data_IF_027589251474
#
_entry.id   IF_027589251474
#
_cell.length_a   1.000
_cell.length_b   1.000
_cell.length_c   1.000
_cell.angle_alpha   90.00
_cell.angle_beta   90.00
_cell.angle_gamma   90.00
#
_symmetry.space_group_name_H-M   'P 1'
#
loop_
_entity.id
_entity.type
_entity.pdbx_description
1 polymer ?
#
# COMPACT_ATOMS: atom_id res chain seq x y z
N UNK A 1 2.04 56.74 27.61
CA UNK A 1 3.86 56.17 26.84
C UNK A 1 3.83 55.11 26.44
N UNK A 2 3.40 54.39 25.54
CA UNK A 2 3.53 52.76 24.97
C UNK A 2 4.57 52.34 24.70
N UNK A 3 4.99 51.49 25.05
CA UNK A 3 5.99 50.52 23.89
C UNK A 3 5.81 49.40 23.28
N UNK A 4 5.72 49.10 21.94
CA UNK A 4 5.01 48.42 21.13
C UNK A 4 5.77 47.18 21.31
N UNK A 5 5.48 46.30 21.84
CA UNK A 5 6.02 44.63 21.86
C UNK A 5 6.40 44.25 20.13
N UNK A 6 7.68 43.49 20.20
CA UNK A 6 7.89 43.14 18.69
C UNK A 6 7.38 41.89 18.44
N UNK A 7 6.49 41.97 17.94
CA UNK A 7 6.07 40.56 17.33
C UNK A 7 6.99 39.51 16.64
N UNK A 8 7.08 38.60 17.11
CA UNK A 8 7.91 37.65 16.01
C UNK A 8 6.64 36.82 14.87
N UNK A 9 7.45 37.05 14.00
CA UNK A 9 6.53 36.48 12.60
C UNK A 9 6.49 35.02 13.10
N UNK A 10 5.53 34.00 12.41
CA UNK A 10 5.30 32.71 12.78
C UNK A 10 6.59 31.86 11.77
N UNK A 11 7.55 31.00 12.76
CA UNK A 11 8.48 30.54 12.17
C UNK A 11 7.99 29.24 11.05
N UNK A 12 6.92 29.64 11.13
CA UNK A 12 5.98 27.91 9.69
C UNK A 12 6.67 28.51 8.42
N UNK A 13 6.51 29.42 7.75
CA UNK A 13 6.64 29.42 6.38
C UNK A 13 8.37 29.34 5.80
N UNK A 14 9.22 29.38 6.41
CA UNK A 14 10.58 29.41 6.73
C UNK A 14 10.77 27.91 6.11
N UNK A 15 10.14 27.28 6.88
CA UNK A 15 10.66 25.41 6.77
C UNK A 15 9.68 25.05 5.28
N UNK A 16 8.52 25.77 4.78
CA UNK A 16 8.01 25.33 4.01
C UNK A 16 9.13 25.72 2.78
N UNK A 17 9.30 27.08 2.30
CA UNK A 17 10.87 27.49 1.37
C UNK A 17 11.87 26.69 1.38
N UNK A 18 12.07 26.41 2.92
CA UNK A 18 13.81 25.63 2.43
C UNK A 18 13.36 23.89 1.71
N UNK A 19 12.44 23.62 2.29
CA UNK A 19 11.99 22.27 1.83
C UNK A 19 11.99 22.30 0.55
N UNK A 20 10.75 23.47 -0.29
CA UNK A 20 10.95 23.66 -1.34
C UNK A 20 11.97 23.74 -2.32
N UNK A 21 12.80 24.46 -1.76
CA UNK A 21 14.04 24.72 -2.22
C UNK A 21 14.95 23.47 -1.98
N UNK A 22 15.02 22.44 -0.96
CA UNK A 22 15.76 21.08 -1.74
C UNK A 22 14.95 20.34 -2.47
N UNK A 23 13.74 20.53 -2.44
CA UNK A 23 13.12 19.35 -3.58
C UNK A 23 13.41 20.23 -4.78
N UNK A 24 13.65 21.04 -4.94
CA UNK A 24 13.82 21.99 -6.36
C UNK A 24 15.69 21.54 -6.60
N UNK A 25 16.52 21.71 -5.53
CA UNK A 25 17.94 21.02 -6.08
C UNK A 25 18.04 19.86 -6.06
N UNK A 26 17.18 18.70 -5.69
CA UNK A 26 17.02 17.53 -5.84
C UNK A 26 16.51 17.04 -7.29
N UNK A 27 15.55 17.54 -7.49
CA UNK A 27 14.99 17.56 -8.94
C UNK A 27 16.06 18.19 -9.84
N UNK A 28 16.63 19.11 -9.84
CA UNK A 28 18.02 19.89 -10.92
C UNK A 28 19.00 18.52 -10.90
N UNK A 29 19.10 18.22 -9.63
CA UNK A 29 20.45 17.27 -9.54
C UNK A 29 19.98 15.77 -10.32
N UNK A 30 18.63 15.50 -10.26
CA UNK A 30 18.36 14.77 -10.70
C UNK A 30 17.99 14.91 -12.39
N UNK A 31 17.62 16.14 -13.01
CA UNK A 31 17.70 16.01 -14.85
C UNK A 31 19.08 16.26 -14.99
N UNK A 32 19.71 16.91 -14.69
CA UNK A 32 21.40 16.98 -14.89
C UNK A 32 21.83 15.39 -14.59
N UNK A 33 21.74 14.43 -13.87
CA UNK A 33 22.32 12.97 -14.25
C UNK A 33 21.29 12.77 -15.24
N UNK A 34 20.22 12.39 -15.85
CA UNK A 34 19.18 12.03 -16.65
C UNK A 34 19.55 12.73 -18.19
N UNK A 35 20.30 13.78 -18.09
CA UNK A 35 20.64 14.40 -19.20
C UNK A 35 22.60 14.10 -19.17
N UNK A 36 23.26 13.39 -17.92
CA UNK A 36 24.73 12.51 -18.51
C UNK A 36 24.35 11.09 -18.90
N UNK A 37 23.00 10.66 -18.76
CA UNK A 37 22.60 9.32 -19.25
C UNK A 37 22.33 9.72 -20.44
N UNK A 38 21.63 10.56 -21.23
CA UNK A 38 21.15 10.60 -22.25
C UNK A 38 22.57 10.81 -23.45
N UNK A 39 23.05 11.53 -22.74
CA UNK A 39 24.33 12.14 -23.89
C UNK A 39 25.27 10.68 -23.75
N UNK A 40 25.73 9.86 -22.63
CA UNK A 40 26.64 9.19 -22.59
C UNK A 40 25.83 7.31 -23.46
N UNK A 41 24.84 7.43 -23.31
CA UNK A 41 23.32 6.51 -24.75
C UNK A 41 23.62 6.90 -25.63
N UNK A 42 23.67 8.39 -25.81
CA UNK A 42 23.89 8.71 -27.28
C UNK A 42 25.61 8.63 -28.07
N UNK A 43 26.55 8.71 -26.80
CA UNK A 43 27.60 8.78 -27.23
C UNK A 43 28.23 7.18 -27.75
N UNK A 44 27.25 6.30 -27.00
CA UNK A 44 27.50 4.85 -27.35
C UNK A 44 26.87 4.72 -28.92
N UNK A 45 25.40 4.86 -28.89
CA UNK A 45 24.87 4.53 -30.43
C UNK A 45 25.85 5.47 -31.24
N UNK A 46 26.37 6.55 -31.41
CA UNK A 46 27.50 7.07 -32.44
C UNK A 46 28.50 6.01 -32.83
N UNK A 47 28.91 6.05 -31.45
CA UNK A 47 30.30 4.78 -31.46
C UNK A 47 30.08 3.49 -32.31
N UNK A 48 28.74 2.73 -31.94
CA UNK A 48 28.39 1.61 -32.35
C UNK A 48 27.92 1.70 -33.95
N UNK A 49 27.71 2.94 -34.68
CA UNK A 49 27.12 3.15 -35.57
C UNK A 49 28.30 3.52 -36.44
N UNK A 50 29.47 4.15 -35.82
CA UNK A 50 30.68 3.94 -36.51
C UNK A 50 31.25 2.85 -36.65
N UNK A 51 31.39 1.88 -35.70
CA UNK A 51 32.02 0.42 -35.88
C UNK A 51 31.64 -0.25 -37.15
N UNK A 52 30.01 -0.34 -36.66
CA UNK A 52 29.20 -0.75 -38.14
C UNK A 52 29.65 -0.29 -39.85
N UNK A 53 29.77 1.14 -39.42
CA UNK A 53 30.55 1.77 -41.05
C UNK A 53 31.84 1.38 -41.44
N UNK A 54 32.84 1.04 -40.13
CA UNK A 54 34.33 -0.05 -40.63
C UNK A 54 34.04 -0.82 -41.08
N UNK A 55 33.08 -1.80 -40.15
CA UNK A 55 32.97 -3.20 -41.52
C UNK A 55 32.31 -2.74 -41.98
N UNK A 56 31.38 -2.47 -42.72
CA UNK A 56 30.98 -2.31 -43.80
C UNK A 56 31.84 -2.16 -44.95
N UNK A 57 32.81 -1.11 -44.96
CA UNK A 57 34.05 -0.22 -45.87
C UNK A 57 35.37 -1.31 -45.93
N UNK A 58 34.86 -1.97 -45.03
CA UNK A 58 36.35 -3.23 -44.99
C UNK A 58 35.32 -4.56 -45.75
N UNK A 59 34.53 -4.98 -45.75
CA UNK A 59 33.81 -5.78 -46.54
C UNK A 59 33.38 -5.20 -48.23
N UNK A 60 33.07 -4.34 -48.21
CA UNK A 60 33.64 -3.39 -49.59
C UNK A 60 34.89 -3.21 -50.10
N UNK A 61 35.91 -3.23 -49.72
CA UNK A 61 37.30 -3.29 -49.88
C UNK A 61 37.84 -4.59 -49.93
N UNK A 62 37.20 -5.80 -49.31
CA UNK A 62 37.42 -7.18 -49.70
C UNK A 62 36.66 -7.58 -50.83
N UNK A 63 35.14 -7.33 -51.09
CA UNK A 63 34.48 -7.28 -52.45
C UNK A 63 35.12 -6.33 -53.87
N UNK A 64 35.89 -5.47 -53.68
CA UNK A 64 36.67 -4.86 -54.80
C UNK A 64 37.67 -5.53 -55.07
N UNK A 65 38.51 -6.16 -54.20
CA UNK A 65 39.38 -6.51 -54.16
C UNK A 65 39.39 -8.16 -55.16
N UNK A 66 38.16 -9.15 -54.63
CA UNK A 66 37.44 -9.90 -55.52
C UNK A 66 37.43 -9.65 -56.59
N UNK A 67 36.64 -7.98 -56.74
CA UNK A 67 36.14 -8.19 -58.76
C UNK A 67 37.07 -7.73 -59.32
N UNK A 68 38.28 -7.44 -58.98
CA UNK A 68 39.64 -6.78 -59.35
C UNK A 68 40.39 -8.04 -60.55
N UNK A 69 40.25 -9.02 -59.99
CA UNK A 69 40.17 -10.49 -60.02
C UNK A 69 39.53 -11.40 -61.24
N UNK A 70 38.55 -10.79 -61.62
CA UNK A 70 37.42 -11.64 -62.40
C UNK A 70 37.12 -10.50 -63.30
N UNK A 71 37.74 -10.53 -63.92
CA UNK A 71 37.69 -9.92 -65.52
C UNK A 71 37.95 -11.19 -66.40
N UNK A 72 36.83 -11.33 -67.29
CA UNK A 72 36.97 -12.59 -67.87
C UNK A 72 37.74 -12.52 -69.33
N UNK A 73 39.16 -13.48 -69.54
CA UNK A 73 39.77 -13.47 -70.99
C UNK A 73 38.86 -14.75 -71.15
N UNK A 74 38.09 -14.64 -72.38
CA UNK A 74 37.36 -15.92 -73.01
C UNK A 74 38.76 -16.45 -73.64
N UNK A 75 38.77 -17.51 -73.69
CA UNK A 75 38.75 -19.01 -74.84
C UNK A 75 38.88 -20.22 -74.87
N UNK A 76 37.71 -21.03 -74.96
CA UNK A 76 37.89 -22.10 -75.18
C UNK A 76 37.22 -23.31 -74.18
N UNK A 77 36.26 -24.11 -74.52
CA UNK A 77 35.32 -24.98 -75.14
C UNK A 77 35.68 -26.62 -74.36
N UNK A 78 34.68 -26.31 -73.51
CA UNK A 78 33.89 -27.98 -73.63
C UNK A 78 34.91 -29.23 -72.82
N UNK A 79 33.86 -30.37 -72.19
CA UNK A 79 33.05 -30.24 -70.70
C UNK A 79 33.55 -31.73 -70.27
N UNK A 80 33.10 -31.42 -68.55
CA UNK A 80 32.49 -33.00 -68.17
C UNK A 80 33.78 -33.48 -67.61
N UNK A 81 33.70 -33.98 -66.44
CA UNK A 81 33.22 -35.29 -65.56
C UNK A 81 33.75 -35.31 -64.39
N UNK A 82 32.90 -35.33 -63.54
CA UNK A 82 33.26 -35.91 -62.02
C UNK A 82 33.73 -37.49 -61.85
N UNK A 83 34.25 -37.81 -60.70
CA UNK A 83 34.48 -38.92 -59.92
C UNK A 83 35.76 -39.89 -60.12
N UNK A 84 36.64 -40.14 -58.84
CA UNK A 84 37.43 -41.12 -58.75
C UNK A 84 38.27 -41.49 -59.44
N UNK A 85 39.53 -42.38 -58.66
CA UNK A 85 40.65 -42.90 -59.88
C UNK A 85 41.73 -41.89 -59.99
N UNK A 86 42.64 -42.35 -59.16
CA UNK A 86 43.63 -43.31 -59.61
C UNK A 86 45.05 -43.68 -58.34
N UNK A 87 45.14 -44.72 -58.38
CA UNK A 87 46.00 -44.94 -57.26
C UNK A 87 47.54 -45.20 -57.95
N UNK A 88 48.16 -45.58 -56.81
CA UNK A 88 49.88 -46.21 -56.74
C UNK A 88 50.63 -45.46 -57.85
N UNK A 89 52.08 -45.01 -57.01
CA UNK A 89 53.16 -45.41 -57.13
C UNK A 89 53.72 -44.55 -55.83
N UNK A 90 54.74 -45.14 -55.08
CA UNK A 90 55.42 -46.74 -55.97
C UNK A 90 56.46 -46.26 -54.79
N UNK A 91 57.35 -47.31 -53.90
CA UNK A 91 58.81 -46.58 -53.17
C UNK A 91 59.92 -46.98 -54.08
N UNK A 92 61.17 -46.74 -52.61
CA UNK A 92 62.36 -47.68 -52.95
C UNK A 92 63.27 -46.58 -51.92
N UNK A 93 63.34 -47.15 -50.54
CA UNK A 93 64.72 -47.77 -50.37
C UNK A 93 66.13 -46.76 -50.84
N UNK A 94 67.12 -46.42 -49.94
CA UNK A 94 68.00 -47.13 -49.84
C UNK A 94 69.16 -46.30 -48.59
N UNK A 95 69.82 -47.31 -47.54
CA UNK A 95 70.81 -46.58 -46.98
C UNK A 95 71.84 -46.59 -47.55
N UNK A 96 72.64 -45.61 -46.55
CA UNK A 96 74.15 -45.77 -46.87
C UNK A 96 74.50 -43.64 -47.20
N UNK A 97 75.23 -43.01 -46.43
CA UNK A 97 76.49 -43.39 -45.50
C UNK A 97 77.31 -42.72 -45.36
N UNK A 98 78.38 -42.55 -44.05
CA UNK A 98 78.90 -41.40 -43.94
C UNK A 98 80.33 -41.22 -44.91
N UNK A 99 80.36 -39.68 -45.26
CA UNK A 99 81.67 -39.62 -45.35
C UNK A 99 81.84 -38.25 -45.58
N UNK A 100 83.32 -37.88 -44.51
CA UNK A 100 83.36 -36.16 -44.78
C UNK A 100 84.10 -35.76 -45.83
N UNK A 101 84.02 -34.38 -46.08
CA UNK A 101 84.66 -33.94 -47.33
C UNK A 101 84.05 -32.65 -47.96
N UNK A 102 85.15 -31.42 -46.81
CA UNK A 102 85.17 -30.12 -47.08
C UNK A 102 85.93 -29.87 -49.00
N UNK A 103 84.60 -29.14 -49.56
CA UNK A 103 85.22 -28.23 -50.96
C UNK A 103 84.27 -26.90 -50.76
N UNK A 104 85.17 -25.44 -50.20
CA UNK A 104 84.99 -24.47 -51.10
C UNK A 104 83.76 -23.82 -50.89
N UNK A 105 82.89 -23.09 -50.20
CA UNK A 105 82.19 -22.21 -49.99
C UNK A 105 81.35 -21.65 -51.36
N UNK A 106 80.55 -22.27 -51.67
CA UNK A 106 80.06 -21.08 -53.59
C UNK A 106 79.48 -20.28 -53.11
N UNK A 107 80.22 -18.84 -53.21
CA UNK A 107 79.64 -17.56 -52.72
C UNK A 107 78.18 -17.36 -53.20
N UNK A 108 77.73 -17.88 -53.83
CA UNK A 108 76.21 -17.96 -54.65
C UNK A 108 75.26 -18.93 -54.23
N UNK A 109 75.66 -19.89 -53.04
CA UNK A 109 75.06 -20.54 -52.28
C UNK A 109 74.64 -19.68 -51.20
N UNK A 110 75.85 -19.26 -50.71
CA UNK A 110 75.62 -18.65 -49.25
C UNK A 110 75.41 -17.33 -49.30
N UNK A 111 74.91 -16.96 -50.73
CA UNK A 111 73.70 -15.31 -51.19
C UNK A 111 72.66 -16.10 -51.34
N UNK A 112 72.62 -17.32 -52.03
CA UNK A 112 70.50 -17.81 -51.95
C UNK A 112 70.20 -17.97 -50.83
N UNK A 113 70.86 -18.50 -49.64
CA UNK A 113 70.81 -18.92 -47.92
C UNK A 113 70.36 -17.32 -47.33
N UNK A 114 71.21 -16.49 -47.56
CA UNK A 114 70.74 -15.00 -47.04
C UNK A 114 69.48 -13.95 -47.58
N UNK A 115 69.24 -14.83 -48.69
CA UNK A 115 67.83 -14.33 -49.40
C UNK A 115 66.90 -14.99 -49.08
N UNK A 116 67.08 -16.25 -48.46
CA UNK A 116 65.92 -17.20 -48.03
C UNK A 116 65.72 -16.85 -46.83
N UNK A 117 66.90 -16.36 -46.11
CA UNK A 117 66.50 -15.82 -44.38
C UNK A 117 65.87 -14.61 -44.67
N UNK A 118 66.44 -13.80 -45.86
CA UNK A 118 65.71 -12.53 -45.64
C UNK A 118 64.24 -12.45 -45.89
N UNK A 119 63.94 -13.30 -46.91
CA UNK A 119 62.16 -13.85 -47.07
C UNK A 119 61.33 -14.33 -46.15
N UNK A 120 62.31 -15.04 -45.73
CA UNK A 120 61.64 -15.51 -44.11
C UNK A 120 60.94 -14.91 -43.11
N UNK A 121 62.02 -13.75 -42.63
CA UNK A 121 62.32 -12.85 -41.76
C UNK A 121 61.48 -11.58 -42.58
N UNK A 122 60.84 -11.31 -43.85
CA UNK A 122 59.77 -10.26 -44.10
C UNK A 122 58.53 -11.42 -43.92
N UNK A 123 58.41 -12.99 -43.91
CA UNK A 123 57.29 -12.99 -44.27
C UNK A 123 56.70 -12.99 -42.65
N UNK A 124 57.61 -13.73 -41.42
CA UNK A 124 57.24 -13.35 -40.20
C UNK A 124 57.05 -11.52 -39.85
N UNK A 125 57.75 -10.85 -40.06
CA UNK A 125 57.56 -9.51 -40.10
C UNK A 125 55.93 -9.24 -40.74
N UNK A 126 55.70 -9.60 -41.98
CA UNK A 126 53.91 -9.31 -42.36
C UNK A 126 53.28 -10.18 -41.64
N UNK A 127 53.42 -11.49 -40.91
CA UNK A 127 52.55 -12.05 -39.79
C UNK A 127 52.50 -11.02 -38.43
N UNK A 128 53.62 -10.65 -37.97
CA UNK A 128 53.92 -9.76 -36.72
C UNK A 128 52.77 -8.59 -36.99
N UNK A 129 52.62 -8.24 -37.90
CA UNK A 129 52.07 -6.65 -38.24
C UNK A 129 50.58 -6.78 -38.33
N UNK A 130 50.41 -8.00 -38.70
CA UNK A 130 49.09 -8.43 -38.91
C UNK A 130 48.45 -8.60 -37.60
N UNK A 131 49.32 -9.42 -36.88
CA UNK A 131 48.64 -10.06 -35.57
C UNK A 131 48.60 -8.67 -34.39
N UNK A 132 49.58 -7.68 -35.06
CA UNK A 132 49.74 -6.09 -33.96
C UNK A 132 48.42 -5.42 -34.29
N UNK A 133 48.13 -5.45 -35.77
CA UNK A 133 46.69 -4.65 -36.13
C UNK A 133 45.27 -5.37 -35.86
N UNK A 134 45.17 -6.60 -35.43
CA UNK A 134 44.38 -7.72 -34.42
C UNK A 134 44.16 -7.37 -33.25
N UNK A 135 45.63 -7.37 -32.49
CA UNK A 135 45.59 -7.09 -31.38
C UNK A 135 45.29 -5.43 -30.56
N UNK A 136 45.39 -4.37 -31.63
CA UNK A 136 44.70 -3.28 -31.56
C UNK A 136 43.27 -3.01 -31.63
N UNK A 137 42.88 -3.87 -32.87
CA UNK A 137 41.52 -4.10 -32.78
C UNK A 137 40.95 -4.87 -31.45
N UNK A 138 41.24 -6.16 -31.20
CA UNK A 138 40.94 -6.30 -29.99
C UNK A 138 40.80 -5.68 -28.60
N UNK A 139 41.85 -4.73 -28.46
CA UNK A 139 41.91 -3.55 -27.32
C UNK A 139 40.97 -2.43 -27.51
N UNK A 140 40.87 -2.15 -28.11
CA UNK A 140 40.23 -1.07 -29.07
C UNK A 140 38.32 -1.45 -28.72
N UNK A 141 37.90 -2.68 -28.77
CA UNK A 141 36.78 -3.40 -28.33
C UNK A 141 36.51 -4.12 -26.93
N UNK A 142 37.77 -4.29 -26.44
CA UNK A 142 37.60 -4.42 -25.05
C UNK A 142 37.55 -2.97 -24.15
N UNK A 143 38.30 -2.43 -24.70
CA UNK A 143 37.93 -0.46 -23.85
C UNK A 143 36.62 -0.16 -23.74
N UNK A 144 35.79 -0.13 -25.26
CA UNK A 144 34.75 -0.07 -25.53
C UNK A 144 33.49 -1.18 -24.70
N UNK A 145 33.85 -1.99 -24.47
CA UNK A 145 33.14 -3.15 -23.62
C UNK A 145 33.15 -2.25 -22.09
N UNK A 146 34.62 -2.29 -21.92
CA UNK A 146 34.54 -1.29 -19.98
C UNK A 146 33.87 -0.40 -20.12
N UNK A 147 33.96 0.32 -20.99
CA UNK A 147 33.39 1.51 -20.73
C UNK A 147 31.56 1.44 -20.71
N UNK A 148 31.44 0.38 -21.40
CA UNK A 148 29.84 0.22 -21.44
C UNK A 148 29.60 -0.57 -20.38
N UNK A 149 30.33 -1.42 -19.74
CA UNK A 149 30.20 -2.10 -17.91
C UNK A 149 30.11 -1.22 -17.04
N UNK A 150 31.05 0.26 -17.26
CA UNK A 150 30.90 1.57 -16.52
C UNK A 150 29.94 1.89 -15.97
N UNK A 151 29.38 2.20 -16.97
CA UNK A 151 28.20 3.12 -16.83
C UNK A 151 27.07 2.19 -16.73
N UNK A 152 27.03 0.83 -16.75
CA UNK A 152 25.44 0.36 -16.58
C UNK A 152 25.79 -0.14 -14.80
N UNK A 153 27.34 -0.10 -14.67
CA UNK A 153 27.29 0.26 -12.62
C UNK A 153 27.25 1.13 -12.53
N UNK A 154 27.43 2.01 -13.08
CA UNK A 154 26.83 3.70 -12.45
C UNK A 154 25.65 3.56 -12.51
N UNK A 155 24.71 3.55 -13.45
CA UNK A 155 23.20 2.88 -13.42
C UNK A 155 22.47 2.32 -12.50
N UNK A 156 23.19 1.37 -12.01
CA UNK A 156 22.57 0.38 -10.96
C UNK A 156 23.09 0.75 -9.37
N UNK A 157 24.23 1.89 -9.69
CA UNK A 157 24.35 2.53 -8.47
C UNK A 157 23.28 3.53 -7.92
N UNK A 158 22.97 4.26 -8.92
CA UNK A 158 21.88 5.06 -9.03
C UNK A 158 20.71 4.64 -8.58
N UNK A 159 20.29 3.68 -9.14
CA UNK A 159 18.61 2.48 -8.96
C UNK A 159 19.04 1.89 -7.44
N UNK A 160 19.84 1.82 -6.72
CA UNK A 160 20.21 1.35 -5.55
C UNK A 160 20.09 2.46 -4.58
N UNK A 161 20.80 3.48 -4.87
CA UNK A 161 20.82 4.74 -4.36
C UNK A 161 19.19 5.64 -3.90
N UNK A 162 18.40 5.23 -5.27
CA UNK A 162 16.94 5.52 -5.54
C UNK A 162 16.30 4.70 -4.25
N UNK A 163 16.22 3.55 -4.76
CA UNK A 163 15.37 2.38 -3.92
C UNK A 163 15.66 2.82 -2.47
N UNK A 164 16.74 3.06 -2.13
CA UNK A 164 17.26 2.80 -0.55
C UNK A 164 16.28 4.23 0.22
N UNK A 165 16.74 5.46 -0.83
CA UNK A 165 15.50 6.69 -0.15
C UNK A 165 14.04 6.22 -0.41
N UNK A 166 13.67 5.62 -1.29
CA UNK A 166 12.24 5.43 -1.18
C UNK A 166 11.74 4.46 0.14
N UNK A 167 12.41 3.39 0.28
CA UNK A 167 12.63 2.77 1.40
C UNK A 167 12.43 3.47 2.60
N UNK A 168 13.02 4.56 2.49
CA UNK A 168 13.50 5.83 4.03
C UNK A 168 12.35 6.19 4.07
N UNK A 169 11.44 6.83 2.81
CA UNK A 169 10.60 7.21 3.25
C UNK A 169 9.34 6.31 3.61
N UNK A 170 9.36 5.56 2.83
CA UNK A 170 8.31 4.12 3.81
C UNK A 170 8.72 4.27 4.82
N UNK A 171 9.70 4.17 5.54
CA UNK A 171 9.98 3.80 6.45
C UNK A 171 9.60 4.96 7.70
N UNK A 172 9.53 6.06 7.05
CA UNK A 172 9.03 7.04 7.76
C UNK A 172 7.92 7.36 7.90
N UNK A 173 7.01 7.32 6.47
CA UNK A 173 5.72 7.30 6.38
C UNK A 173 4.69 5.61 7.47
N UNK A 174 5.51 4.46 7.68
CA UNK A 174 5.11 3.70 8.35
C UNK A 174 5.15 4.32 9.95
N UNK A 175 6.51 4.96 10.53
CA UNK A 175 6.20 5.46 11.37
C UNK A 175 5.12 6.29 12.29
N UNK A 176 4.58 7.21 10.73
CA UNK A 176 3.56 8.42 10.81
C UNK A 176 2.22 7.60 11.32
N UNK A 177 2.55 6.21 10.89
CA UNK A 177 0.69 5.94 10.79
C UNK A 177 0.63 5.04 12.09
N UNK A 178 1.88 4.12 12.57
CA UNK A 178 2.08 3.74 13.49
C UNK A 178 1.76 5.33 14.64
N UNK A 179 2.12 6.42 14.46
CA UNK A 179 1.78 7.05 16.17
C UNK A 179 0.16 7.05 15.45
N UNK A 180 -0.40 7.63 14.33
CA UNK A 180 -1.58 7.62 14.33
C UNK A 180 -2.45 6.20 14.95
N UNK A 181 -2.31 5.79 14.33
CA UNK A 181 -3.03 4.45 14.90
C UNK A 181 -3.09 4.27 16.65
N UNK A 182 -1.82 4.88 17.26
CA UNK A 182 -1.53 4.97 18.73
C UNK A 182 -2.48 6.14 19.16
N UNK A 183 -2.58 7.29 18.42
CA UNK A 183 -3.08 7.83 19.18
C UNK A 183 -4.80 7.95 19.07
N UNK A 184 -5.40 6.92 18.19
CA UNK A 184 -6.77 6.79 17.93
C UNK A 184 -7.02 5.48 18.50
N UNK A 185 -6.25 4.14 18.92
CA UNK A 185 -6.36 3.50 20.12
C UNK A 185 -6.50 4.15 21.70
N UNK A 186 -5.76 5.34 21.94
CA UNK A 186 -5.53 5.96 23.14
C UNK A 186 -7.33 6.93 23.02
N UNK A 187 -7.66 7.29 21.93
CA UNK A 187 -9.36 7.87 21.66
C UNK A 187 -10.10 6.80 22.03
N UNK A 188 -10.20 5.43 21.36
CA UNK A 188 -10.94 4.69 22.00
C UNK A 188 -11.39 3.99 22.94
N UNK A 189 -9.87 3.82 23.80
CA UNK A 189 -9.93 3.97 24.77
C UNK A 189 -11.26 4.77 25.82
N UNK A 190 -10.38 5.75 25.67
CA UNK A 190 -11.34 6.74 26.45
C UNK A 190 -13.03 6.77 25.99
N UNK A 191 -12.95 6.89 24.60
CA UNK A 191 -14.60 6.83 25.13
C UNK A 191 -15.26 5.69 25.18
N UNK A 192 -14.25 4.23 25.19
CA UNK A 192 -15.35 3.02 25.57
C UNK A 192 -15.61 3.32 27.52
N UNK A 193 -14.73 3.93 27.96
CA UNK A 193 -14.20 4.31 29.48
C UNK A 193 -15.98 4.87 29.72
N UNK A 194 -15.86 5.99 28.76
CA UNK A 194 -16.95 7.16 28.80
C UNK A 194 -18.37 6.15 28.54
N UNK A 195 -17.88 5.47 27.54
CA UNK A 195 -19.60 4.17 27.39
C UNK A 195 -19.81 3.79 29.00
N UNK A 196 -18.85 2.45 29.20
CA UNK A 196 -18.89 2.17 31.08
C UNK A 196 -19.25 3.14 31.92
N UNK A 197 -19.21 4.47 32.43
CA UNK A 197 -19.47 4.95 32.99
C UNK A 197 -21.07 5.58 32.85
N UNK A 198 -21.39 5.34 31.50
CA UNK A 198 -22.87 5.76 31.54
C UNK A 198 -23.69 4.59 31.61
N UNK A 199 -23.21 2.99 31.36
CA UNK A 199 -23.61 1.94 31.43
C UNK A 199 -24.27 1.89 33.06
N UNK A 200 -23.20 2.28 33.70
CA UNK A 200 -22.71 2.32 35.09
C UNK A 200 -23.85 3.10 35.79
N UNK A 201 -24.27 4.23 35.39
CA UNK A 201 -25.03 5.69 35.86
C UNK A 201 -26.64 4.90 35.21
N UNK A 202 -26.75 4.53 34.29
CA UNK A 202 -27.88 3.61 34.13
C UNK A 202 -28.37 3.05 35.13
N UNK A 203 -27.85 1.47 35.15
CA UNK A 203 -28.20 0.79 36.37
C UNK A 203 -28.14 1.09 37.54
N UNK A 204 -27.76 2.06 38.07
CA UNK A 204 -28.03 2.71 39.26
C UNK A 204 -29.20 3.85 39.37
N UNK A 205 -29.78 4.57 38.15
CA UNK A 205 -30.98 5.01 37.91
C UNK A 205 -32.04 3.72 37.75
N UNK A 206 -31.76 2.50 37.72
CA UNK A 206 -32.84 1.53 37.52
C UNK A 206 -33.16 0.54 38.42
N UNK A 207 -31.89 0.45 39.31
CA UNK A 207 -32.36 0.07 40.61
C UNK A 207 -33.17 1.23 42.18
N UNK A 208 -32.44 2.79 41.94
CA UNK A 208 -33.65 3.74 42.30
C UNK A 208 -35.17 3.40 41.97
N UNK A 209 -35.40 3.64 40.60
CA UNK A 209 -36.96 3.39 39.86
C UNK A 209 -37.32 1.99 40.73
N UNK A 210 -36.72 0.92 40.71
CA UNK A 210 -37.10 0.13 41.41
C UNK A 210 -37.47 -0.18 43.25
N UNK A 211 -36.60 0.76 43.36
CA UNK A 211 -36.81 1.35 44.64
C UNK A 211 -38.24 1.81 45.12
N UNK A 212 -38.36 2.82 44.22
CA UNK A 212 -39.23 3.77 44.26
C UNK A 212 -40.47 3.19 44.10
N UNK A 213 -40.76 2.10 42.98
CA UNK A 213 -41.78 1.20 42.70
C UNK A 213 -42.15 0.46 44.23
N UNK A 214 -41.43 -0.48 44.70
CA UNK A 214 -41.54 -0.93 45.80
C UNK A 214 -42.74 0.15 47.33
N UNK A 215 -41.68 0.97 47.59
CA UNK A 215 -42.12 2.28 48.12
C UNK A 215 -43.79 2.54 47.84
N UNK A 216 -44.18 2.73 46.37
CA UNK A 216 -45.05 3.35 45.54
C UNK A 216 -46.28 2.18 46.06
N UNK A 217 -45.94 1.05 45.64
CA UNK A 217 -46.56 -0.25 46.32
C UNK A 217 -46.80 -0.45 47.76
N UNK A 218 -45.99 0.04 48.56
CA UNK A 218 -46.08 -0.18 50.12
C UNK A 218 -47.24 0.92 50.42
N UNK A 219 -47.21 2.13 49.50
CA UNK A 219 -48.19 3.06 50.25
C UNK A 219 -49.34 3.03 49.45
N UNK A 220 -49.79 2.38 48.19
CA UNK A 220 -50.97 1.95 47.95
C UNK A 220 -51.49 1.04 48.74
N UNK A 221 -51.05 -0.11 49.40
CA UNK A 221 -51.57 -1.17 49.84
C UNK A 221 -51.55 -0.76 51.26
N UNK A 222 -51.35 0.45 51.87
CA UNK A 222 -51.64 1.05 52.98
C UNK A 222 -52.68 2.15 52.86
N UNK A 223 -53.19 2.58 52.08
CA UNK A 223 -53.94 3.38 51.59
C UNK A 223 -55.22 2.93 51.57
N UNK A 224 -55.13 1.82 51.11
CA UNK A 224 -56.11 0.28 50.58
C UNK A 224 -56.71 -0.01 52.43
N UNK A 225 -55.75 -0.56 53.16
CA UNK A 225 -55.92 -0.35 54.27
C UNK A 225 -56.82 0.48 55.16
N UNK A 226 -56.40 1.78 55.22
CA UNK A 226 -56.65 3.14 55.52
C UNK A 226 -58.01 3.36 55.12
N UNK A 227 -58.88 2.80 54.19
CA UNK A 227 -60.05 2.76 53.15
C UNK A 227 -60.66 1.89 54.00
N UNK A 228 -60.53 0.40 54.35
CA UNK A 228 -60.99 -0.33 54.73
C UNK A 228 -61.75 -0.16 56.31
N UNK A 229 -60.40 0.21 57.04
CA UNK A 229 -60.08 0.55 58.51
C UNK A 229 -61.23 2.03 58.38
N UNK A 230 -61.44 2.70 57.62
CA UNK A 230 -62.05 3.38 57.71
C UNK A 230 -63.61 3.38 57.54
N UNK A 231 -64.07 2.31 56.46
CA UNK A 231 -65.29 1.62 56.48
C UNK A 231 -65.93 0.75 57.55
N UNK A 232 -65.11 -0.06 58.21
CA UNK A 232 -65.21 -0.67 59.68
C UNK A 232 -65.73 0.03 60.44
N UNK A 233 -65.06 1.21 60.89
CA UNK A 233 -65.20 2.45 61.75
C UNK A 233 -66.28 2.91 61.56
N UNK A 234 -67.08 3.47 60.46
CA UNK A 234 -68.13 4.06 60.29
C UNK A 234 -69.37 2.78 60.45
N UNK A 235 -68.79 1.50 59.76
CA UNK A 235 -69.78 0.29 60.58
C UNK A 235 -70.11 0.02 62.52
N UNK A 236 -69.05 0.17 62.89
CA UNK A 236 -69.31 -0.24 64.09
C UNK A 236 -70.02 1.54 65.38
N UNK A 237 -70.15 2.58 64.97
CA UNK A 237 -70.81 3.39 65.64
C UNK A 237 -72.21 3.42 65.69
N UNK A 238 -73.03 2.45 66.67
CA UNK A 238 -74.08 2.18 66.89
C UNK A 238 -73.95 2.26 68.48
N UNK A 239 -74.09 3.41 68.82
CA UNK A 239 -73.78 3.88 70.07
C UNK A 239 -74.54 5.59 70.42
N UNK A 240 -75.43 6.46 70.12
CA UNK A 240 -75.91 7.50 69.65
C UNK A 240 -75.41 8.63 70.88
N UNK A 241 -75.31 9.79 71.11
CA UNK A 241 -75.30 10.89 71.56
C UNK A 241 -76.73 11.73 71.48
N UNK A 242 -77.62 11.60 72.13
CA UNK A 242 -79.26 12.58 72.21
C UNK A 242 -78.76 13.73 73.38
N UNK A 243 -78.90 14.88 72.51
CA UNK A 243 -79.35 15.90 73.59
C UNK A 243 -80.43 16.64 73.77
N UNK A 244 -80.78 16.46 74.82
CA UNK A 244 -82.53 16.96 75.38
C UNK A 244 -82.82 17.91 75.66
N UNK A 245 -83.67 19.00 75.34
CA UNK A 245 -83.67 20.41 75.15
C UNK A 245 -85.28 20.41 76.22
N UNK A 246 -84.39 20.94 77.64
CA UNK A 246 -85.75 21.35 78.34
C UNK A 246 -85.13 22.66 78.67
N UNK A 247 -86.10 23.64 78.48
CA UNK A 247 -86.37 25.10 79.61
C UNK A 247 -86.84 26.02 78.33
N UNK A 248 -88.32 26.36 78.30
CA UNK A 248 -88.99 27.52 78.11
C UNK A 248 -88.31 28.76 79.28
N UNK A 249 -88.52 30.12 78.94
CA UNK A 249 -89.77 30.72 78.61
C UNK A 249 -89.47 31.62 78.14
N UNK A 250 -90.70 32.83 76.96
CA UNK A 250 -91.15 34.14 77.08
C UNK A 250 -90.43 34.78 75.75
N UNK A 251 -91.29 35.53 74.74
CA UNK A 251 -92.56 35.93 74.55
C UNK A 251 -92.71 36.57 73.86
N UNK A 252 -94.21 36.47 72.73
CA UNK A 252 -94.27 37.69 71.83
C UNK A 252 -94.16 37.95 70.62
N UNK A 253 -94.29 37.93 69.61
CA UNK A 253 -95.93 38.68 68.97
C UNK A 253 -96.05 38.13 67.58
N UNK A 254 -97.13 37.67 67.71
CA UNK A 254 -98.15 38.11 66.01
C UNK A 254 -97.90 37.86 64.97
N UNK A 255 -98.23 36.81 64.06
CA UNK A 255 -99.04 37.29 63.33
C UNK A 255 -99.83 35.71 62.01
N UNK A 256 -100.98 35.41 62.08
CA UNK A 256 -102.38 35.07 61.53
C UNK A 256 -101.46 34.06 59.91
N UNK A 257 -102.31 32.72 59.99
CA UNK A 257 -103.03 31.81 59.38
C UNK A 257 -102.84 32.00 57.74
N UNK A 258 -102.12 31.29 56.93
CA UNK A 258 -103.03 30.37 56.18
C UNK A 258 -102.57 29.09 56.56
N UNK A 259 -103.60 28.28 56.57
CA UNK A 259 -103.66 26.85 56.48
C UNK A 259 -102.74 26.19 54.87
N UNK A 260 -102.14 26.04 54.78
CA UNK A 260 -100.89 25.32 53.92
C UNK A 260 -100.50 23.85 53.63
N UNK A 261 -101.10 22.84 52.96
CA UNK A 261 -101.21 21.57 53.33
C UNK A 261 -100.38 20.79 53.39
N UNK A 262 -100.60 19.70 54.13
CA UNK A 262 -99.93 18.19 54.45
C UNK A 262 -99.87 18.11 53.08
N UNK A 263 -98.63 18.36 52.56
CA UNK A 263 -98.03 17.50 51.40
C UNK A 263 -97.61 16.37 51.85
N UNK A 264 -98.00 15.33 50.84
CA UNK A 264 -97.41 14.14 51.37
C UNK A 264 -96.57 13.96 50.71
N UNK A 265 -94.93 13.78 51.09
CA UNK A 265 -93.56 13.97 50.45
C UNK A 265 -93.69 11.90 49.94
N UNK A 266 -93.07 12.00 49.11
CA UNK A 266 -93.05 10.40 48.29
C UNK A 266 -92.27 9.62 49.38
N UNK A 267 -92.50 8.32 49.69
CA UNK A 267 -91.25 7.80 50.74
C UNK A 267 -89.96 7.73 50.37
N UNK A 268 -89.51 7.99 48.88
CA UNK A 268 -88.08 8.71 48.59
C UNK A 268 -87.79 9.99 48.89
N UNK A 269 -88.35 11.02 48.78
CA UNK A 269 -87.98 12.61 48.94
C UNK A 269 -87.96 12.56 50.26
N UNK A 270 -88.81 11.73 51.60
CA UNK A 270 -88.37 11.70 53.12
C UNK A 270 -87.03 10.88 52.93
N UNK A 271 -86.74 9.59 52.43
CA UNK A 271 -85.44 9.36 52.69
C UNK A 271 -84.05 10.63 52.51
N UNK A 272 -84.11 10.66 51.11
CA UNK A 272 -83.13 11.99 50.83
C UNK A 272 -83.20 13.07 51.81
N UNK A 273 -84.45 13.42 52.35
CA UNK A 273 -84.14 14.50 53.32
C UNK A 273 -83.86 14.18 54.58
N UNK A 274 -83.62 12.63 55.19
CA UNK A 274 -83.14 12.32 56.42
C UNK A 274 -81.43 11.80 56.23
N UNK A 275 -81.29 11.98 54.58
CA UNK A 275 -79.77 11.74 54.49
C UNK A 275 -79.04 12.89 54.72
N UNK A 276 -79.69 14.10 54.80
CA UNK A 276 -79.48 15.51 54.54
C UNK A 276 -78.82 15.80 55.98
N UNK A 277 -79.17 15.62 57.06
CA UNK A 277 -78.93 14.80 58.28
C UNK A 277 -80.28 15.67 59.70
N UNK A 278 -80.16 16.11 60.50
CA UNK A 278 -81.09 16.57 61.28
C UNK A 278 -81.23 18.36 61.28
N UNK A 279 -82.65 18.94 61.32
CA UNK A 279 -82.52 20.47 61.41
C UNK A 279 -84.01 20.69 60.89
N UNK A 280 -84.25 21.90 60.80
CA UNK A 280 -85.37 22.09 59.89
C UNK A 280 -85.11 21.93 58.45
N UNK A 281 -86.25 21.87 57.90
CA UNK A 281 -86.97 21.45 56.30
C UNK A 281 -85.73 22.61 55.27
N UNK A 282 -85.47 23.92 55.75
CA UNK A 282 -85.17 24.94 54.95
C UNK A 282 -82.98 24.76 54.81
N UNK A 283 -82.59 24.13 56.46
CA UNK A 283 -81.68 23.86 56.75
C UNK A 283 -81.12 22.42 55.75
N UNK A 284 -81.76 21.37 55.66
CA UNK A 284 -81.72 19.96 54.84
C UNK A 284 -81.65 20.49 53.30
N UNK A 285 -82.47 20.76 53.17
CA UNK A 285 -82.92 21.44 51.68
C UNK A 285 -81.54 22.39 51.24
N UNK A 286 -80.87 23.23 52.22
CA UNK A 286 -79.99 24.09 52.02
C UNK A 286 -78.65 23.30 52.01
N UNK A 287 -78.58 22.02 52.72
CA UNK A 287 -77.58 21.49 52.57
C UNK A 287 -77.59 20.60 51.32
N UNK A 288 -78.43 20.06 51.18
CA UNK A 288 -79.17 19.16 49.49
C UNK A 288 -78.39 19.73 48.43
N UNK A 289 -78.77 21.11 48.27
CA UNK A 289 -78.14 22.17 47.37
C UNK A 289 -76.92 22.58 47.29
N UNK A 290 -76.38 22.43 48.41
CA UNK A 290 -74.78 22.73 48.56
C UNK A 290 -73.98 21.14 47.93
N UNK A 291 -74.16 20.43 48.69
CA UNK A 291 -73.81 19.08 48.34
C UNK A 291 -74.32 19.04 46.75
N UNK A 292 -75.47 19.36 45.87
CA UNK A 292 -75.55 19.33 44.84
C UNK A 292 -74.50 20.24 43.79
N UNK A 293 -74.63 21.35 44.33
CA UNK A 293 -73.31 22.98 43.66
C UNK A 293 -72.05 22.12 43.79
N UNK A 294 -71.76 20.94 44.79
CA UNK A 294 -70.73 20.62 45.03
C UNK A 294 -70.42 19.60 43.62
N UNK A 295 -71.22 18.36 44.06
CA UNK A 295 -71.73 17.19 43.06
C UNK A 295 -71.59 17.59 41.22
N UNK A 296 -72.20 18.85 41.18
CA UNK A 296 -72.20 19.49 39.97
C UNK A 296 -70.52 20.10 39.26
N UNK A 297 -69.81 20.75 41.16
CA UNK A 297 -68.83 20.93 40.40
C UNK A 297 -67.28 19.76 40.01
N UNK A 298 -67.93 19.06 41.09
CA UNK A 298 -66.87 17.64 40.32
C UNK A 298 -67.15 17.40 39.24
N UNK A 299 -68.55 17.29 38.78
CA UNK A 299 -68.63 16.37 37.40
C UNK A 299 -68.04 17.44 36.11
N UNK A 300 -68.20 18.84 36.52
CA UNK A 300 -67.83 20.09 35.77
C UNK A 300 -66.06 19.69 35.39
N UNK A 301 -65.22 19.27 36.40
CA UNK A 301 -63.86 19.35 36.40
C UNK A 301 -63.46 17.60 36.20
N UNK A 302 -64.61 17.02 36.17
CA UNK A 302 -64.45 15.31 35.70
C UNK A 302 -64.98 15.10 33.93
N UNK A 303 -65.55 16.18 33.34
CA UNK A 303 -66.12 16.86 32.24
C UNK A 303 -64.49 17.45 31.35
N UNK A 304 -64.06 18.28 32.03
CA UNK A 304 -63.18 19.06 31.81
C UNK A 304 -61.74 17.90 31.51
N UNK A 305 -61.56 17.27 32.91
CA UNK A 305 -60.47 15.91 32.83
C UNK A 305 -60.74 14.65 31.26
N UNK A 306 -61.87 14.42 31.27
CA UNK A 306 -62.34 13.51 30.06
C UNK A 306 -61.82 14.16 28.98
N UNK A 307 -62.16 15.52 28.70
CA UNK A 307 -62.38 16.47 27.44
C UNK A 307 -60.64 16.73 27.25
N UNK A 308 -59.76 17.30 28.15
CA UNK A 308 -58.51 17.04 28.33
C UNK A 308 -57.75 16.19 27.64
N UNK A 309 -58.07 14.66 28.67
CA UNK A 309 -57.63 13.80 28.25
C UNK A 309 -57.97 12.74 26.75
N UNK A 310 -59.11 12.96 26.31
CA UNK A 310 -59.76 12.92 24.84
C UNK A 310 -58.77 13.81 23.98
N UNK A 311 -58.60 15.01 24.12
CA UNK A 311 -57.78 15.80 23.48
C UNK A 311 -56.37 15.51 23.48
N UNK A 312 -55.52 14.94 24.09
CA UNK A 312 -54.73 14.19 24.31
C UNK A 312 -54.44 13.35 23.75
N UNK A 313 -55.74 12.41 23.70
CA UNK A 313 -55.45 10.87 23.13
C UNK A 313 -56.05 11.59 21.45
N UNK A 314 -56.66 12.11 21.31
CA UNK A 314 -56.92 13.21 19.64
C UNK A 314 -55.58 13.79 19.07
N UNK A 315 -54.61 14.02 20.02
CA UNK A 315 -53.29 14.50 19.57
C UNK A 315 -52.32 13.25 19.22
N UNK A 316 -52.08 12.73 20.50
CA UNK A 316 -51.58 11.48 20.17
C UNK A 316 -52.23 10.62 18.85
N UNK A 317 -53.40 9.78 19.00
CA UNK A 317 -53.90 9.30 18.08
C UNK A 317 -53.91 10.01 16.56
N UNK A 318 -53.99 11.40 16.42
CA UNK A 318 -53.08 12.71 15.31
C UNK A 318 -51.67 12.22 15.03
N UNK A 319 -50.70 11.87 16.15
CA UNK A 319 -49.26 11.15 15.88
C UNK A 319 -49.04 10.59 15.08
N UNK A 320 -49.95 9.52 15.68
CA UNK A 320 -50.31 7.92 14.96
C UNK A 320 -50.93 7.93 13.48
N UNK A 321 -51.69 8.38 13.30
CA UNK A 321 -52.70 8.92 12.08
C UNK A 321 -52.79 9.49 11.23
N UNK A 322 -51.63 10.56 11.34
CA UNK A 322 -51.23 11.32 10.26
C UNK A 322 -49.98 10.73 9.14
N UNK A 323 -49.89 9.32 9.38
CA UNK A 323 -49.03 8.65 9.08
C UNK A 323 -50.18 7.94 7.92
N UNK A 324 -51.78 8.10 8.19
CA UNK A 324 -52.76 7.30 7.16
C UNK A 324 -53.61 8.37 6.35
N UNK A 325 -53.80 9.58 6.70
CA UNK A 325 -54.56 10.58 6.09
C UNK A 325 -53.78 11.64 4.98
N UNK A 326 -52.78 11.39 4.46
CA UNK A 326 -52.64 12.03 3.42
C UNK A 326 -52.40 11.51 2.32
N UNK A 327 -53.87 11.36 1.72
CA UNK A 327 -53.91 10.72 0.60
C UNK A 327 -53.18 11.28 -0.17
N UNK A 328 -51.78 10.98 -1.15
CA UNK A 328 -51.06 11.49 -2.15
C UNK A 328 -49.83 12.14 -1.65
N UNK A 329 -49.34 12.07 -0.44
CA UNK A 329 -48.43 13.03 -0.05
C UNK A 329 -47.39 12.01 0.45
N UNK A 330 -47.50 11.53 1.40
CA UNK A 330 -47.22 10.65 2.23
C UNK A 330 -46.35 8.87 1.89
N UNK A 331 -47.33 8.98 1.30
CA UNK A 331 -47.06 7.64 0.10
C UNK A 331 -45.99 7.84 -1.11
N UNK A 332 -46.10 9.23 -1.55
CA UNK A 332 -45.12 10.04 -2.15
C UNK A 332 -43.99 9.94 -1.78
N UNK A 333 -43.38 10.23 -0.78
CA UNK A 333 -42.53 10.56 -0.06
C UNK A 333 -41.53 9.20 0.31
N UNK A 334 -42.21 8.51 0.77
CA UNK A 334 -41.83 7.00 1.06
C UNK A 334 -41.31 6.23 -0.20
N UNK A 335 -42.29 6.87 -1.42
CA UNK A 335 -41.58 5.93 -2.98
C UNK A 335 -40.57 6.64 -3.04
N UNK A 336 -40.37 8.06 -2.67
CA UNK A 336 -39.39 8.84 -3.33
C UNK A 336 -38.13 7.92 -2.23
N UNK A 337 -37.89 8.31 -1.26
CA UNK A 337 -37.25 7.45 -0.21
C UNK A 337 -37.16 6.12 -0.54
N UNK A 338 -37.74 5.34 -1.15
CA UNK A 338 -37.11 4.17 -1.48
C UNK A 338 -37.13 4.34 -3.43
N UNK A 339 -36.98 5.10 -3.87
CA UNK A 339 -36.47 5.40 -5.34
C UNK A 339 -35.28 6.09 -4.82
N UNK A 340 -34.54 6.45 -4.24
CA UNK A 340 -33.30 7.29 -3.77
C UNK A 340 -32.48 6.00 -3.07
N UNK A 341 -33.14 5.81 -1.80
CA UNK A 341 -32.46 4.14 -2.19
C UNK A 341 -32.09 3.25 -2.90
N UNK A 342 -32.83 2.89 -3.79
CA UNK A 342 -32.70 1.95 -5.10
C UNK A 342 -31.37 2.67 -5.70
N UNK A 343 -31.79 4.15 -6.15
CA UNK A 343 -30.45 4.76 -7.02
C UNK A 343 -29.21 4.29 -6.20
N UNK A 344 -29.29 4.72 -4.85
CA UNK A 344 -27.97 4.50 -4.50
C UNK A 344 -27.75 3.05 -3.94
N UNK A 345 -28.42 2.32 -3.99
CA UNK A 345 -27.99 1.00 -3.75
C UNK A 345 -27.74 0.23 -5.43
N UNK A 346 -28.12 0.86 -6.35
CA UNK A 346 -27.30 1.02 -8.32
C UNK A 346 -26.24 1.71 -8.45
N UNK A 347 -25.96 2.55 -7.66
CA UNK A 347 -25.05 3.36 -7.91
C UNK A 347 -23.86 2.57 -6.75
N UNK A 348 -24.11 2.08 -6.23
CA UNK A 348 -22.72 0.98 -4.87
C UNK A 348 -22.67 0.06 -5.87
N UNK A 349 -23.79 -0.71 -6.69
CA UNK A 349 -23.38 -1.98 -7.01
C UNK A 349 -22.96 -1.78 -8.44
N UNK A 350 -23.20 -0.93 -9.26
CA UNK A 350 -21.82 -0.52 -10.18
C UNK A 350 -20.59 -0.04 -9.77
N UNK A 351 -20.27 0.88 -8.79
CA UNK A 351 -19.12 1.16 -8.05
C UNK A 351 -17.92 -0.32 -7.95
N UNK A 352 -19.34 -1.06 -7.28
CA UNK A 352 -18.33 -2.19 -6.65
C UNK A 352 -17.83 -3.42 -7.83
N UNK A 353 -19.08 -3.54 -9.18
CA UNK A 353 -18.47 -4.13 -10.54
C UNK A 353 -17.43 -3.47 -11.04
N UNK A 354 -17.38 -1.92 -10.88
CA UNK A 354 -16.02 -1.96 -11.24
C UNK A 354 -14.49 -2.00 -10.77
N UNK A 355 -14.84 -2.11 -9.15
CA UNK A 355 -13.73 -2.33 -8.25
C UNK A 355 -13.74 -3.58 -8.47
N UNK A 356 -14.18 -4.49 -8.89
CA UNK A 356 -13.95 -6.28 -9.16
C UNK A 356 -13.43 -6.21 -10.33
N UNK A 357 -13.87 -5.44 -11.74
CA UNK A 357 -13.07 -5.86 -12.38
C UNK A 357 -11.28 -5.17 -12.81
N UNK A 358 -11.62 -3.76 -11.90
CA UNK A 358 -9.83 -3.24 -11.86
C UNK A 358 -9.08 -4.46 -10.59
N UNK A 359 -9.66 -4.96 -9.86
CA UNK A 359 -9.29 -5.99 -9.12
C UNK A 359 -8.89 -6.98 -9.72
N UNK A 360 -9.21 -7.84 -11.23
CA UNK A 360 -8.99 -8.79 -11.66
C UNK A 360 -8.29 -8.31 -12.83
N UNK A 361 -8.03 -7.23 -13.10
CA UNK A 361 -6.69 -6.65 -13.61
C UNK A 361 -5.47 -6.32 -13.42
N UNK A 362 -5.13 -5.77 -11.97
CA UNK A 362 -4.58 -5.95 -11.03
C UNK A 362 -3.88 -7.17 -10.78
N UNK A 363 -4.81 -8.22 -10.40
CA UNK A 363 -4.20 -9.51 -10.66
C UNK A 363 -3.68 -10.59 -11.48
N UNK A 364 -3.92 -9.88 -12.64
CA UNK A 364 -3.33 -10.56 -13.61
C UNK A 364 -2.02 -9.76 -14.08
N UNK A 365 -1.98 -8.53 -13.48
CA UNK A 365 -0.49 -7.72 -13.98
C UNK A 365 0.20 -8.07 -12.70
N UNK A 366 -0.03 -8.46 -11.28
CA UNK A 366 0.39 -9.23 -10.52
C UNK A 366 1.18 -10.35 -11.18
N UNK A 367 0.41 -11.61 -11.57
CA UNK A 367 0.66 -12.69 -11.54
C UNK A 367 1.63 -12.78 -13.13
N UNK A 368 1.94 -11.64 -13.88
CA UNK A 368 2.88 -11.37 -14.99
C UNK A 368 3.87 -11.13 -14.15
N UNK A 369 4.06 -10.05 -13.21
CA UNK A 369 5.35 -9.33 -12.80
C UNK A 369 5.65 -10.68 -11.99
N UNK A 370 5.54 -11.52 -11.15
CA UNK A 370 5.73 -12.54 -10.33
C UNK A 370 6.08 -13.61 -11.03
N UNK A 371 6.10 -13.85 -12.68
CA UNK A 371 6.70 -14.89 -13.54
C UNK A 371 7.74 -13.70 -14.42
N UNK A 372 8.11 -12.53 -14.25
CA UNK A 372 9.18 -11.95 -14.21
C UNK A 372 10.23 -12.26 -12.94
N UNK A 373 9.81 -11.55 -11.77
CA UNK A 373 10.82 -11.81 -10.65
C UNK A 373 11.10 -13.38 -10.86
N UNK A 374 10.64 -14.22 -10.68
CA UNK A 374 10.97 -15.77 -10.80
C UNK A 374 12.46 -15.74 -12.08
N UNK A 375 12.14 -15.62 -13.36
CA UNK A 375 12.60 -15.80 -14.39
C UNK A 375 14.12 -14.72 -13.90
N UNK A 376 14.04 -13.66 -13.62
CA UNK A 376 15.09 -12.99 -13.19
C UNK A 376 15.70 -13.39 -12.01
N UNK A 377 15.32 -13.80 -10.97
CA UNK A 377 16.03 -14.91 -9.91
C UNK A 377 16.40 -15.76 -10.74
N UNK A 378 16.29 -16.88 -11.48
CA UNK A 378 16.68 -17.97 -12.27
C UNK A 378 17.66 -17.45 -12.66
N UNK A 379 18.18 -16.13 -13.83
CA UNK A 379 19.45 -15.86 -14.47
C UNK A 379 20.49 -15.43 -13.67
N UNK A 380 19.81 -14.95 -12.31
CA UNK A 380 20.76 -14.06 -11.45
C UNK A 380 21.38 -15.20 -10.79
N UNK A 381 20.77 -16.34 -10.50
CA UNK A 381 21.43 -17.68 -9.58
C UNK A 381 22.21 -18.36 -11.02
N UNK A 382 22.02 -18.32 -12.28
CA UNK A 382 22.94 -18.98 -13.07
C UNK A 382 24.30 -18.07 -13.31
N UNK A 383 24.24 -16.84 -13.14
CA UNK A 383 24.70 -16.03 -13.34
C UNK A 383 26.19 -16.02 -12.18
N UNK A 384 25.72 -16.27 -10.90
CA UNK A 384 26.43 -16.69 -10.00
C UNK A 384 27.44 -17.59 -10.04
N UNK A 385 26.50 -18.44 -10.52
CA UNK A 385 27.23 -20.07 -10.71
C UNK A 385 28.63 -19.82 -12.04
N UNK A 386 28.03 -19.21 -12.95
CA UNK A 386 28.76 -19.04 -14.29
C UNK A 386 30.38 -18.51 -13.34
N UNK A 387 29.83 -16.96 -12.97
CA UNK A 387 30.88 -16.50 -12.47
C UNK A 387 32.08 -17.35 -11.09
N UNK A 388 31.45 -17.80 -10.17
CA UNK A 388 32.19 -18.60 -9.55
C UNK A 388 33.16 -19.63 -10.17
N UNK A 389 32.55 -20.48 -11.21
CA UNK A 389 33.45 -21.59 -11.81
C UNK A 389 34.37 -20.63 -12.65
N UNK A 390 34.49 -18.94 -13.45
CA UNK A 390 35.35 -18.25 -13.74
C UNK A 390 35.98 -18.09 -12.75
N UNK A 391 36.23 -17.59 -11.60
CA UNK A 391 36.92 -17.54 -10.70
C UNK A 391 37.94 -18.53 -10.24
N UNK A 392 37.23 -19.98 -10.20
CA UNK A 392 37.96 -21.30 -9.91
C UNK A 392 38.70 -21.35 -11.33
N UNK A 393 38.41 -21.08 -12.86
CA UNK A 393 39.47 -21.09 -14.08
C UNK A 393 40.58 -20.05 -13.62
N UNK A 394 40.39 -19.02 -13.34
CA UNK A 394 41.33 -18.08 -13.13
C UNK A 394 42.37 -18.29 -11.84
N UNK A 395 42.19 -18.67 -11.18
CA UNK A 395 43.03 -19.49 -9.95
C UNK A 395 43.47 -20.44 -10.38
N UNK A 396 43.31 -21.88 -11.23
CA UNK A 396 43.99 -22.48 -12.14
C UNK A 396 44.88 -21.78 -12.87
N UNK A 397 44.29 -21.08 -13.92
CA UNK A 397 45.53 -20.07 -14.64
C UNK A 397 46.73 -19.58 -14.31
N UNK A 398 46.05 -19.13 -13.21
CA UNK A 398 47.29 -18.24 -12.10
C UNK A 398 48.44 -19.28 -11.93
N UNK A 399 47.62 -20.75 -11.36
CA UNK A 399 49.05 -21.24 -10.99
C UNK A 399 49.70 -21.80 -12.33
N UNK A 400 48.73 -22.14 -12.91
CA UNK A 400 49.78 -22.66 -14.00
C UNK A 400 50.58 -21.54 -14.79
N UNK A 401 50.49 -20.26 -15.00
CA UNK A 401 51.33 -19.47 -15.10
C UNK A 401 52.30 -19.12 -14.66
N UNK A 402 52.24 -19.18 -12.68
CA UNK A 402 53.49 -18.94 -12.05
C UNK A 402 54.28 -20.34 -12.70
N UNK A 403 53.71 -21.24 -12.60
CA UNK A 403 54.77 -22.54 -12.77
C UNK A 403 55.41 -22.70 -14.45
N UNK A 404 54.95 -21.83 -15.15
CA UNK A 404 55.77 -21.93 -16.29
C UNK A 404 56.65 -21.01 -16.33
N UNK A 405 56.40 -19.80 -15.14
CA UNK A 405 57.45 -18.74 -15.17
C UNK A 405 58.52 -19.25 -14.41
N UNK A 406 58.09 -20.26 -13.39
CA UNK A 406 59.45 -20.93 -12.61
C UNK A 406 60.33 -21.20 -13.53
N UNK A 407 59.61 -22.09 -14.50
CA UNK A 407 60.20 -22.92 -15.78
C UNK A 407 61.07 -22.45 -16.65
N UNK A 408 60.40 -21.05 -16.84
CA UNK A 408 61.53 -20.43 -18.10
C UNK A 408 62.22 -19.85 -16.84
N UNK A 409 62.29 -19.10 -15.92
CA UNK A 409 63.74 -18.73 -14.93
C UNK A 409 64.50 -19.95 -15.11
N UNK A 410 64.28 -21.18 -14.78
CA UNK A 410 65.16 -22.31 -14.65
C UNK A 410 65.71 -22.60 -16.36
N UNK A 411 65.29 -22.78 -17.20
CA UNK A 411 65.54 -22.71 -18.58
C UNK A 411 66.93 -21.15 -18.56
N UNK A 412 66.51 -19.89 -18.45
CA UNK A 412 67.28 -19.24 -18.59
C UNK A 412 68.49 -19.04 -17.76
N UNK A 413 68.76 -19.72 -16.64
CA UNK A 413 69.71 -19.94 -15.85
C UNK A 413 70.43 -21.19 -16.59
N UNK A 414 69.84 -22.28 -16.82
CA UNK A 414 70.58 -23.00 -17.51
C UNK A 414 71.41 -22.44 -18.54
N UNK A 415 70.51 -21.85 -19.44
CA UNK A 415 71.28 -21.60 -20.76
C UNK A 415 72.06 -20.54 -21.09
N UNK A 416 72.24 -19.45 -19.63
CA UNK A 416 73.34 -18.55 -19.36
C UNK A 416 74.29 -19.39 -18.76
N UNK A 417 74.00 -20.67 -18.12
CA UNK A 417 75.24 -21.42 -18.05
C UNK A 417 76.21 -22.45 -18.83
N UNK A 418 75.46 -22.39 -20.24
CA UNK A 418 76.31 -23.37 -21.66
C UNK A 418 76.12 -21.81 -22.54
N UNK A 419 76.13 -20.90 -22.60
CA UNK A 419 76.40 -19.25 -23.18
C UNK A 419 78.03 -19.27 -22.43
N UNK A 420 78.10 -18.88 -21.01
CA UNK A 420 79.40 -18.82 -20.58
C UNK A 420 80.58 -19.76 -20.62
N UNK A 421 80.08 -21.62 -20.85
CA UNK A 421 80.64 -22.37 -20.95
C UNK A 421 81.63 -22.20 -22.84
N UNK A 422 80.15 -21.65 -23.56
CA UNK A 422 80.58 -21.85 -25.32
C UNK A 422 81.41 -20.23 -25.68
N UNK A 423 81.25 -19.52 -24.83
CA UNK A 423 82.20 -18.37 -25.02
C UNK A 423 83.55 -18.77 -24.22
N UNK A 424 83.77 -19.25 -22.95
CA UNK A 424 85.23 -20.10 -22.71
C UNK A 424 86.14 -20.85 -23.95
N UNK A 425 85.08 -21.27 -24.28
CA UNK A 425 85.39 -22.88 -25.67
C UNK A 425 85.96 -21.82 -26.60
N UNK A 426 85.45 -20.91 -27.16
CA UNK A 426 85.29 -20.10 -28.26
C UNK A 426 86.62 -18.94 -28.18
N UNK A 427 86.83 -18.48 -26.55
CA UNK A 427 88.23 -17.85 -26.54
C UNK A 427 89.15 -19.38 -26.57
N UNK A 428 89.27 -20.17 -26.04
CA UNK A 428 90.55 -21.10 -25.95
C UNK A 428 90.70 -21.02 -27.43
N UNK A 429 89.87 -21.58 -28.45
CA UNK A 429 90.00 -21.63 -29.88
C UNK A 429 90.75 -20.42 -30.04
N UNK A 430 90.24 -19.11 -30.00
CA UNK A 430 91.06 -18.32 -30.70
C UNK A 430 92.19 -18.12 -29.89
N UNK A 431 92.63 -18.35 -29.32
CA UNK A 431 94.22 -18.33 -28.12
C UNK A 431 94.94 -19.42 -28.93
N UNK A 432 94.79 -20.50 -29.20
CA UNK A 432 94.99 -21.26 -29.98
C UNK A 432 95.37 -21.17 -31.54
N UNK A 433 94.34 -20.36 -32.41
CA UNK A 433 94.70 -20.07 -33.27
C UNK A 433 95.69 -19.15 -33.03
N UNK A 434 95.55 -18.05 -32.39
CA UNK A 434 96.67 -17.41 -32.21
C UNK A 434 98.25 -17.41 -31.90
N UNK A 435 98.58 -18.53 -31.78
CA UNK A 435 99.75 -19.35 -31.32
C UNK A 435 100.58 -19.94 -32.15
N UNK A 436 99.91 -20.17 -33.56
CA UNK A 436 99.85 -20.58 -35.11
C UNK A 436 100.28 -19.31 -36.30
#
# INVERSE_FOLDING_TARGET
MGTPGRKRAPIKDRFSAEDEALSSIAREAEARLAAKRAARAEARDIRMRELERQQRELDEKCDKQYTEYSRPSSRCATPGLSAAALASLGGTSSRRGSQDGGSIADPDASLSELRDSLAEVEEKYKKAMVSNAQLDNDKANLIYQVDTLKDVIEEMEEQSSEMKREMDDKAKELERQKHMVSVLQHKQEELKEGIRQRDELIEALERQKEYFDCIRTERDELRDELTDLKGKSKSGEKHGLVIIPEGTPNGDIDLELPASGITVVTQEAAQVLESAGEGPLDVRLRKLADEKDELLAQIRKLKMQVEDERQKHSKMESVFTDGEKMENGTDLHFIEYQRDANRQISEFKFKLSKAEQEMGTMEQNINRLEGQVSRYKASADNSEKIEDELKAEKRKLQRELRTALDKIEEMEMTNNHLVKRLEKMKANRNALLSQQ
#
